data_IF_157422877350
#
_entry.id   IF_157422877350
#
_cell.length_a   1.000
_cell.length_b   1.000
_cell.length_c   1.000
_cell.angle_alpha   90.00
_cell.angle_beta   90.00
_cell.angle_gamma   90.00
#
_symmetry.space_group_name_H-M   'P 1'
#
loop_
_entity.id
_entity.type
_entity.pdbx_description
1 polymer ?
#
# COMPACT_ATOMS: atom_id res chain seq x y z
N UNK A 1 23.39 4.12 -14.22
CA UNK A 1 22.72 5.40 -14.09
C UNK A 1 21.61 4.99 -15.15
N UNK A 2 21.47 5.27 -16.79
CA UNK A 2 20.65 5.13 -17.70
C UNK A 2 19.57 3.53 -17.73
N UNK A 3 20.83 2.78 -17.44
CA UNK A 3 20.46 1.17 -17.99
C UNK A 3 19.43 1.29 -16.65
N UNK A 4 19.73 1.37 -15.43
CA UNK A 4 18.99 1.39 -14.53
C UNK A 4 17.69 2.17 -14.31
N UNK A 5 17.30 3.21 -14.73
CA UNK A 5 16.65 3.99 -14.97
C UNK A 5 15.58 3.70 -15.67
N UNK A 6 16.20 3.26 -16.99
CA UNK A 6 15.06 2.26 -17.83
C UNK A 6 14.63 1.15 -17.10
N UNK A 7 15.30 0.63 -16.86
CA UNK A 7 14.79 -1.12 -16.12
C UNK A 7 13.49 -0.54 -14.93
N UNK A 8 13.69 0.15 -14.45
CA UNK A 8 12.49 0.71 -13.17
C UNK A 8 11.76 1.49 -13.72
N UNK A 9 11.70 2.50 -15.06
CA UNK A 9 10.66 3.61 -15.41
C UNK A 9 9.87 2.33 -16.54
N UNK A 10 10.44 1.72 -17.12
CA UNK A 10 9.96 0.84 -18.46
C UNK A 10 10.26 -0.56 -18.35
N UNK A 11 10.26 -1.15 -17.06
CA UNK A 11 10.06 -2.87 -17.06
C UNK A 11 11.68 -3.46 -18.07
N UNK A 12 12.62 -2.70 -18.46
CA UNK A 12 13.41 -3.39 -19.54
C UNK A 12 13.82 -4.28 -18.45
N UNK A 13 14.26 -5.79 -19.26
CA UNK A 13 14.95 -6.52 -18.95
C UNK A 13 16.51 -6.01 -19.11
N UNK A 14 17.28 -7.16 -18.11
CA UNK A 14 18.39 -6.33 -17.90
C UNK A 14 19.87 -6.64 -19.25
N UNK A 15 19.13 -7.94 -19.89
CA UNK A 15 20.01 -8.15 -21.23
C UNK A 15 19.45 -6.95 -22.17
N UNK A 16 18.35 -6.40 -22.43
CA UNK A 16 17.97 -5.31 -23.12
C UNK A 16 18.42 -3.98 -22.90
N UNK A 17 19.38 -3.70 -22.11
CA UNK A 17 20.24 -2.85 -21.74
C UNK A 17 21.58 -2.68 -22.97
N UNK A 18 22.09 -4.13 -23.15
CA UNK A 18 23.02 -4.12 -23.98
C UNK A 18 23.10 -3.42 -25.55
N UNK A 19 22.32 -3.56 -26.23
CA UNK A 19 21.91 -3.58 -27.08
C UNK A 19 22.03 -2.09 -27.36
N UNK A 20 21.39 -0.88 -26.63
CA UNK A 20 21.64 0.46 -26.59
C UNK A 20 22.86 1.42 -25.71
N UNK A 21 22.95 0.37 -24.77
CA UNK A 21 23.97 1.45 -23.84
C UNK A 21 25.52 0.65 -23.59
N UNK A 22 25.63 -0.64 -24.41
CA UNK A 22 26.51 -1.57 -24.58
C UNK A 22 27.23 -2.52 -23.03
N UNK A 23 26.10 -2.67 -22.05
CA UNK A 23 26.47 -3.05 -20.78
C UNK A 23 25.94 -4.46 -20.95
N UNK A 24 26.69 -5.46 -20.20
CA UNK A 24 26.59 -6.51 -19.92
C UNK A 24 25.03 -6.76 -19.11
N UNK A 25 24.59 -7.30 -19.00
CA UNK A 25 23.00 -8.21 -18.04
C UNK A 25 23.77 -8.17 -16.58
N UNK A 26 24.42 -8.71 -16.42
CA UNK A 26 25.53 -9.15 -14.82
C UNK A 26 25.67 -7.76 -14.54
N UNK A 27 26.26 -6.65 -15.18
CA UNK A 27 26.78 -4.93 -14.93
C UNK A 27 24.81 -4.07 -14.80
N UNK A 28 24.38 -4.16 -15.39
CA UNK A 28 23.06 -3.88 -15.42
C UNK A 28 22.07 -4.02 -13.94
N UNK A 29 22.20 -5.43 -14.13
CA UNK A 29 21.67 -5.70 -12.55
C UNK A 29 22.23 -5.38 -11.15
N UNK A 30 23.58 -5.67 -11.40
CA UNK A 30 24.66 -5.21 -10.12
C UNK A 30 24.20 -3.68 -9.68
N UNK A 31 24.31 -2.68 -11.13
CA UNK A 31 24.01 -1.07 -10.48
C UNK A 31 22.70 -0.89 -10.36
N UNK A 32 21.27 -1.35 -10.94
CA UNK A 32 19.90 -1.99 -10.53
C UNK A 32 19.61 -2.11 -9.08
N UNK A 33 20.80 -3.34 -8.48
CA UNK A 33 20.47 -3.62 -6.99
C UNK A 33 21.32 -2.18 -6.25
N UNK A 34 22.47 -2.11 -6.49
CA UNK A 34 23.20 -0.76 -6.10
C UNK A 34 22.71 0.67 -5.95
N UNK A 35 21.84 0.87 -6.76
CA UNK A 35 20.54 1.92 -6.82
C UNK A 35 19.79 1.92 -5.67
N UNK A 36 18.99 0.93 -5.83
CA UNK A 36 17.63 0.60 -5.13
C UNK A 36 18.34 0.47 -3.54
N UNK A 37 19.57 -0.01 -3.70
CA UNK A 37 20.05 0.19 -1.88
C UNK A 37 20.79 1.52 -1.23
N UNK A 38 21.24 1.89 -2.49
CA UNK A 38 21.00 3.54 -1.98
C UNK A 38 20.07 4.64 -1.75
N UNK A 39 19.18 4.24 -2.76
CA UNK A 39 17.65 4.76 -2.37
C UNK A 39 16.95 4.12 -1.03
N UNK A 40 17.01 3.08 -0.78
CA UNK A 40 16.42 1.98 0.41
C UNK A 40 16.87 3.37 1.60
N UNK A 41 19.02 3.60 1.49
CA UNK A 41 19.41 4.12 2.69
C UNK A 41 19.51 5.76 2.78
N UNK A 42 18.89 6.18 1.53
CA UNK A 42 18.70 7.52 1.44
C UNK A 42 17.32 8.04 2.01
N UNK A 43 16.52 7.08 1.97
CA UNK A 43 15.04 7.76 2.34
C UNK A 43 14.44 6.40 3.46
N UNK A 44 14.86 5.72 3.85
CA UNK A 44 14.64 4.72 4.64
C UNK A 44 14.12 5.39 5.82
N UNK A 45 14.68 6.23 6.59
CA UNK A 45 14.60 6.76 7.89
C UNK A 45 13.36 7.83 7.79
N UNK A 46 13.19 8.49 6.84
CA UNK A 46 11.41 8.94 6.79
C UNK A 46 10.67 8.56 6.34
N UNK A 47 10.69 7.19 5.13
CA UNK A 47 9.79 6.87 4.29
C UNK A 47 9.00 5.21 4.34
N UNK A 48 10.22 4.37 5.10
CA UNK A 48 10.66 2.87 5.05
C UNK A 48 10.79 2.53 6.48
N UNK A 49 9.66 3.16 7.38
CA UNK A 49 9.52 3.47 9.09
C UNK A 49 8.03 3.31 9.20
N UNK A 50 7.54 2.44 10.17
CA UNK A 50 6.32 2.82 11.43
C UNK A 50 6.16 4.12 11.48
N UNK A 51 5.29 4.60 11.51
CA UNK A 51 4.38 5.86 12.19
C UNK A 51 5.11 5.62 13.58
N UNK A 52 5.58 6.95 13.86
CA UNK A 52 6.45 7.55 14.84
C UNK A 52 5.35 8.65 15.77
N UNK A 53 5.45 8.61 16.86
CA UNK A 53 4.39 9.52 17.50
C UNK A 53 4.67 11.19 16.71
N UNK A 54 5.30 11.65 16.44
CA UNK A 54 5.05 13.21 15.25
C UNK A 54 3.56 12.82 14.50
N UNK A 55 4.61 11.69 13.53
CA UNK A 55 3.69 11.02 12.24
C UNK A 55 1.90 10.75 12.53
N UNK A 56 2.01 10.04 13.92
CA UNK A 56 0.54 10.03 14.49
C UNK A 56 -0.68 11.33 14.69
N UNK A 57 0.75 12.09 15.15
CA UNK A 57 -0.34 13.42 15.54
C UNK A 57 -0.47 14.07 14.19
N UNK A 58 0.23 14.19 13.41
CA UNK A 58 0.07 15.07 11.88
C UNK A 58 -1.42 14.22 11.50
N UNK A 59 -1.43 12.78 11.24
CA UNK A 59 -2.27 12.23 10.54
C UNK A 59 -4.06 12.18 11.25
N UNK A 60 -3.15 12.43 12.69
CA UNK A 60 -4.75 12.46 13.82
C UNK A 60 -5.49 13.72 13.91
N UNK A 61 -4.51 14.81 13.74
CA UNK A 61 -4.65 16.42 13.23
C UNK A 61 -5.58 16.50 11.75
N UNK A 62 -5.31 16.28 10.64
CA UNK A 62 -6.17 16.58 9.28
C UNK A 62 -6.81 15.21 9.45
N UNK A 63 -6.90 14.43 10.34
CA UNK A 63 -8.21 13.39 10.30
C UNK A 63 -9.33 14.09 11.03
N UNK A 64 -9.31 14.87 11.97
CA UNK A 64 -10.21 15.46 12.61
C UNK A 64 -10.66 17.09 12.03
N UNK A 65 -9.87 17.44 10.99
CA UNK A 65 -9.90 19.07 10.25
C UNK A 65 -10.62 18.25 8.91
N UNK A 66 -10.87 17.52 8.40
CA UNK A 66 -11.47 16.25 7.48
C UNK A 66 -12.89 15.98 8.19
N UNK A 67 -12.56 16.37 9.37
CA UNK A 67 -14.54 15.47 9.91
C UNK A 67 -13.89 13.70 10.20
N UNK A 68 -13.03 13.25 10.21
CA UNK A 68 -12.25 11.65 10.25
C UNK A 68 -11.79 11.63 11.52
N UNK A 69 -12.08 12.18 12.66
CA UNK A 69 -11.54 12.30 14.33
C UNK A 69 -10.85 10.78 14.17
N UNK A 70 -10.08 10.44 14.71
CA UNK A 70 -9.15 9.15 15.35
C UNK A 70 -8.90 7.98 13.99
N UNK A 71 -9.06 8.90 12.68
CA UNK A 71 -8.64 8.13 11.94
C UNK A 71 -6.36 8.16 11.50
N UNK A 72 -6.44 7.47 11.19
CA UNK A 72 -4.93 7.36 11.13
C UNK A 72 -5.01 7.13 9.41
N UNK A 73 -5.31 6.36 8.71
CA UNK A 73 -5.21 6.37 7.36
C UNK A 73 -6.18 5.58 6.57
N UNK A 74 -6.18 5.78 5.23
CA UNK A 74 -7.22 4.29 4.23
C UNK A 74 -6.36 3.17 4.25
N UNK A 75 -6.19 1.52 4.72
CA UNK A 75 -5.64 0.52 3.90
C UNK A 75 -6.65 0.28 2.77
N UNK A 76 -6.15 -0.53 1.74
CA UNK A 76 -6.39 -0.97 0.70
C UNK A 76 -5.65 -1.95 -0.43
N UNK A 77 -5.91 -3.06 -1.23
CA UNK A 77 -4.93 -3.30 -1.93
C UNK A 77 -5.24 -3.42 -3.34
N UNK A 78 -4.16 -3.80 -3.78
CA UNK A 78 -4.32 -3.20 -5.40
C UNK A 78 -3.84 -4.51 -6.48
N UNK A 79 -4.39 -4.93 -7.61
CA UNK A 79 -3.53 -6.24 -7.95
C UNK A 79 -2.72 -5.83 -8.91
N UNK A 80 -1.78 -5.70 -9.23
CA UNK A 80 -0.77 -5.25 -10.77
C UNK A 80 -0.60 -6.06 -11.23
N UNK A 81 -0.91 -5.97 -13.06
CA UNK A 81 -0.66 -6.78 -14.02
C UNK A 81 1.00 -7.14 -13.97
N UNK A 82 1.46 -8.29 -13.95
CA UNK A 82 2.46 -8.54 -14.15
C UNK A 82 3.34 -9.63 -15.39
N UNK A 83 3.45 -8.09 -16.46
CA UNK A 83 3.69 -7.97 -17.78
C UNK A 83 4.74 -9.33 -17.90
N UNK A 84 6.07 -9.40 -17.07
CA UNK A 84 6.95 -10.64 -17.78
C UNK A 84 7.11 -11.21 -16.97
N UNK A 85 5.87 -11.79 -15.91
CA UNK A 85 5.55 -13.25 -15.45
C UNK A 85 6.24 -14.29 -15.61
N UNK A 86 7.42 -14.87 -15.05
CA UNK A 86 7.75 -16.31 -15.19
C UNK A 86 6.35 -17.76 -14.89
N UNK A 87 6.32 -18.06 -16.07
CA UNK A 87 5.38 -19.30 -16.70
C UNK A 87 5.25 -20.21 -15.67
N UNK A 88 6.24 -20.98 -15.19
CA UNK A 88 6.60 -21.14 -13.83
C UNK A 88 5.43 -21.26 -13.06
N UNK A 89 5.02 -19.95 -12.81
CA UNK A 89 4.46 -19.75 -11.37
C UNK A 89 3.04 -19.25 -11.69
N UNK A 90 2.80 -19.64 -13.02
CA UNK A 90 1.31 -19.25 -14.03
C UNK A 90 -0.06 -19.43 -12.74
N UNK A 91 0.61 -20.78 -12.44
CA UNK A 91 -1.07 -21.38 -11.71
C UNK A 91 -1.49 -20.56 -10.12
N UNK A 92 -0.49 -19.88 -9.57
CA UNK A 92 -0.75 -19.16 -8.30
C UNK A 92 -0.82 -18.09 -8.99
N UNK A 93 -0.36 -17.15 -9.70
CA UNK A 93 -0.49 -15.66 -9.61
C UNK A 93 -1.44 -15.47 -10.60
N UNK A 94 -2.05 -16.36 -11.06
CA UNK A 94 -3.08 -16.09 -11.75
C UNK A 94 -4.64 -15.79 -10.80
N UNK A 95 -5.36 -14.41 -10.80
CA UNK A 95 -6.31 -14.16 -10.36
C UNK A 95 -7.92 -14.18 -10.89
N UNK A 96 -9.22 -13.84 -10.96
CA UNK A 96 -10.38 -13.78 -11.63
C UNK A 96 -10.21 -13.59 -12.91
N UNK A 97 -9.44 -12.38 -13.37
CA UNK A 97 -9.32 -11.84 -14.31
C UNK A 97 -8.17 -12.30 -15.65
N UNK A 98 -8.24 -13.75 -15.17
CA UNK A 98 -7.14 -14.63 -16.18
C UNK A 98 -5.83 -13.64 -16.39
N UNK A 99 -5.37 -12.85 -15.63
CA UNK A 99 -3.86 -12.16 -15.95
C UNK A 99 -3.27 -12.95 -14.95
N UNK A 100 -2.14 -12.66 -14.97
CA UNK A 100 -1.08 -12.74 -13.27
C UNK A 100 -0.55 -11.64 -13.05
N UNK A 101 -0.97 -11.39 -11.55
CA UNK A 101 -1.14 -10.13 -10.94
C UNK A 101 -0.40 -10.42 -9.84
N UNK A 102 0.59 -9.40 -9.40
CA UNK A 102 1.25 -9.08 -7.55
C UNK A 102 0.27 -8.35 -6.83
N UNK A 103 -0.13 -8.48 -5.94
CA UNK A 103 -0.93 -7.73 -4.92
C UNK A 103 0.36 -6.24 -4.41
N UNK A 104 -0.31 -5.43 -4.06
CA UNK A 104 0.28 -4.44 -3.55
C UNK A 104 -0.73 -4.25 -2.33
N UNK A 105 -0.66 -4.27 -1.04
CA UNK A 105 -1.48 -3.79 0.48
C UNK A 105 -0.63 -2.53 0.89
N UNK A 106 -1.64 -1.85 0.70
CA UNK A 106 -0.67 -0.32 1.08
C UNK A 106 -1.47 0.30 2.44
N UNK A 107 -0.76 0.86 3.07
CA UNK A 107 -1.66 2.00 3.94
C UNK A 107 -1.37 3.77 3.46
N UNK A 108 -2.14 4.12 2.97
CA UNK A 108 -1.89 5.66 2.34
C UNK A 108 -2.77 7.17 3.00
N UNK A 109 -1.98 7.92 2.91
CA UNK A 109 -2.79 9.28 3.90
C UNK A 109 -3.27 9.78 1.86
N UNK A 110 -4.31 10.50 2.31
CA UNK A 110 -4.83 11.89 1.88
C UNK A 110 -4.04 12.75 0.91
N UNK A 111 -2.42 12.62 1.04
CA UNK A 111 -1.79 13.50 0.60
C UNK A 111 -0.70 12.32 -0.23
N UNK A 112 -1.22 11.18 -0.56
CA UNK A 112 -1.01 9.67 -0.61
C UNK A 112 0.73 9.58 -0.35
N UNK A 113 1.36 9.78 0.74
CA UNK A 113 2.12 9.18 1.53
C UNK A 113 1.66 7.85 1.95
N UNK A 114 2.38 6.96 1.53
CA UNK A 114 2.13 5.70 1.62
C UNK A 114 3.32 5.34 2.94
N UNK A 115 3.04 4.94 4.08
CA UNK A 115 4.14 4.42 5.17
C UNK A 115 3.88 2.81 5.36
N UNK A 116 3.16 2.71 5.22
CA UNK A 116 3.12 0.77 5.07
C UNK A 116 2.80 0.25 3.71
N UNK A 117 3.90 -0.60 3.30
CA UNK A 117 3.50 -1.44 1.90
C UNK A 117 3.74 -3.13 2.77
N UNK A 118 3.01 -4.02 1.58
CA UNK A 118 3.43 -5.58 1.49
C UNK A 118 2.94 -5.60 0.18
N UNK A 119 4.02 -6.13 -0.48
CA UNK A 119 4.09 -6.62 -1.98
C UNK A 119 4.31 -8.03 -2.26
N UNK A 120 4.43 -8.08 -2.72
CA UNK A 120 4.69 -9.87 -3.91
C UNK A 120 3.38 -10.90 -3.34
N UNK A 121 2.73 -10.80 -2.86
CA UNK A 121 1.65 -11.47 -2.84
C UNK A 121 0.80 -12.15 -4.12
N UNK A 122 0.26 -13.30 -3.98
CA UNK A 122 -0.26 -13.77 -5.43
C UNK A 122 -1.60 -12.65 -5.22
N UNK A 123 -1.97 -12.77 -6.99
CA UNK A 123 -2.76 -12.16 -7.85
C UNK A 123 -4.04 -13.20 -7.11
N UNK A 124 -4.07 -14.32 -7.18
CA UNK A 124 -5.29 -15.01 -6.62
C UNK A 124 -5.49 -14.96 -4.79
N UNK A 125 -5.19 -14.11 -4.36
CA UNK A 125 -5.64 -13.93 -3.33
C UNK A 125 -6.66 -12.88 -3.30
N UNK A 126 -7.58 -12.61 -2.15
CA UNK A 126 -8.20 -11.35 -1.77
C UNK A 126 -7.69 -10.81 -0.82
N UNK A 127 -8.33 -9.42 -0.38
CA UNK A 127 -7.75 -8.12 0.27
C UNK A 127 -7.70 -9.25 1.85
N UNK A 128 -9.12 -9.77 2.55
CA UNK A 128 -8.34 -10.59 3.75
C UNK A 128 -7.70 -11.24 4.02
N UNK A 129 -7.13 -11.99 2.39
CA UNK A 129 -5.81 -13.29 2.78
C UNK A 129 -4.79 -12.14 2.86
N UNK A 130 -4.42 -11.46 2.12
CA UNK A 130 -3.79 -10.75 2.33
C UNK A 130 -2.75 -10.11 3.62
N UNK A 131 -4.77 -9.50 3.76
CA UNK A 131 -4.57 -8.29 5.27
C UNK A 131 -3.89 -9.92 6.31
N UNK A 132 -3.95 -10.82 6.08
CA UNK A 132 -3.72 -11.79 7.18
C UNK A 132 -2.34 -12.01 7.10
N UNK A 133 -1.73 -12.22 5.92
CA UNK A 133 -0.17 -12.13 6.10
C UNK A 133 0.31 -10.92 5.99
N UNK A 134 -0.11 -9.73 5.66
CA UNK A 134 0.34 -8.35 6.02
C UNK A 134 1.16 -7.87 7.35
N UNK A 135 1.93 -7.38 7.73
CA UNK A 135 2.44 -7.49 9.04
C UNK A 135 1.87 -5.52 9.57
N UNK A 136 1.09 -4.77 9.42
CA UNK A 136 -0.12 -3.69 9.40
C UNK A 136 -0.41 -4.37 10.32
N UNK A 137 -1.06 -5.06 10.83
CA UNK A 137 -1.98 -5.30 11.96
C UNK A 137 -0.99 -6.08 13.03
N UNK A 138 0.18 -6.17 13.01
CA UNK A 138 0.91 -6.94 13.88
C UNK A 138 0.64 -5.99 15.22
N UNK A 139 0.86 -4.94 15.23
CA UNK A 139 0.98 -3.78 16.41
C UNK A 139 -0.57 -4.21 16.78
N UNK A 140 -1.64 -3.81 16.53
CA UNK A 140 -2.98 -3.39 16.64
C UNK A 140 -3.16 -5.08 18.07
N UNK A 141 -3.03 -6.33 16.93
CA UNK A 141 -3.89 -7.53 17.56
C UNK A 141 -2.28 -8.15 18.42
N UNK A 142 -1.39 -7.20 18.74
CA UNK A 142 -0.87 -6.95 20.04
C UNK A 142 -0.85 -5.35 21.41
N UNK A 143 -2.60 -5.43 21.22
CA UNK A 143 -2.82 -4.22 22.17
C UNK A 143 -2.23 -2.71 21.68
N UNK A 144 -1.21 -2.50 20.58
CA UNK A 144 -0.08 -1.63 21.04
C UNK A 144 -0.51 -0.40 19.75
N UNK A 145 -1.86 -0.34 19.29
CA UNK A 145 -2.74 0.43 18.39
C UNK A 145 -2.38 1.96 19.08
N UNK A 146 -2.21 2.74 17.74
CA UNK A 146 -1.90 4.18 18.19
C UNK A 146 -2.91 5.11 18.41
N UNK A 147 -2.47 5.33 20.13
CA UNK A 147 -3.94 6.02 20.95
C UNK A 147 -4.21 7.74 20.02
N UNK A 148 -5.09 8.00 20.18
CA UNK A 148 -6.25 9.07 19.43
C UNK A 148 -7.24 9.71 20.25
N UNK A 149 -7.79 8.78 21.59
CA UNK A 149 -8.86 9.73 22.02
C UNK A 149 -9.54 10.77 21.61
N UNK A 150 -10.82 10.25 21.54
CA UNK A 150 -11.58 10.89 20.66
C UNK A 150 -13.07 10.64 20.86
N UNK A 151 -14.60 11.63 20.87
CA UNK A 151 -15.80 11.28 21.03
C UNK A 151 -16.42 11.34 19.78
N UNK A 152 -17.67 10.16 19.60
CA UNK A 152 -18.31 10.24 18.40
C UNK A 152 -19.64 10.06 19.10
N UNK A 153 -20.58 10.71 18.77
CA UNK A 153 -22.32 10.30 19.33
C UNK A 153 -22.07 10.01 20.84
N UNK A 154 -21.66 11.16 21.39
CA UNK A 154 -20.89 10.55 22.86
C UNK A 154 -20.13 9.29 23.59
N UNK A 155 -19.99 8.55 22.62
CA UNK A 155 -18.78 7.64 23.31
C UNK A 155 -17.10 8.10 22.78
N UNK A 156 -16.86 7.83 23.91
CA UNK A 156 -15.30 7.77 23.73
C UNK A 156 -14.62 6.71 23.41
N UNK A 157 -13.82 7.29 22.24
CA UNK A 157 -12.81 5.97 21.43
C UNK A 157 -10.94 5.94 21.81
N UNK A 158 -10.57 5.25 22.66
CA UNK A 158 -8.89 5.60 22.85
C UNK A 158 -8.06 5.55 22.05
N UNK A 159 -8.58 4.04 20.70
CA UNK A 159 -7.33 3.97 19.83
C UNK A 159 -7.78 4.30 18.52
N UNK A 160 -7.13 4.80 17.24
CA UNK A 160 -6.95 4.89 16.16
C UNK A 160 -7.97 3.66 15.46
N UNK A 161 -8.44 4.34 14.28
CA UNK A 161 -8.85 3.59 12.85
C UNK A 161 -8.23 3.76 11.58
N UNK A 162 -8.42 2.61 10.70
CA UNK A 162 -8.07 2.81 9.00
C UNK A 162 -9.44 2.60 9.01
N UNK A 163 -9.49 3.69 7.75
CA UNK A 163 -10.63 3.74 7.11
C UNK A 163 -10.67 2.20 5.92
N UNK A 164 -11.46 1.47 5.62
CA UNK A 164 -11.37 0.28 4.79
C UNK A 164 -12.46 -0.18 4.08
N UNK A 165 -12.62 -0.96 2.78
CA UNK A 165 -13.65 -1.05 2.71
C UNK A 165 -14.66 -2.01 2.90
N UNK A 166 -15.71 -2.69 2.57
CA UNK A 166 -16.66 -3.54 2.87
C UNK A 166 -16.64 -4.89 2.89
N UNK A 167 -15.19 -5.36 2.52
CA UNK A 167 -14.76 -7.00 2.44
C UNK A 167 -13.69 -6.87 3.49
N UNK A 168 -12.96 -5.96 3.90
CA UNK A 168 -12.17 -6.21 5.33
C UNK A 168 -13.35 -6.88 6.49
N UNK A 169 -12.50 -7.46 7.12
CA UNK A 169 -12.96 -8.02 8.33
C UNK A 169 -14.06 -7.24 9.66
N UNK A 170 -14.55 -7.44 10.33
CA UNK A 170 -15.04 -6.92 11.15
C UNK A 170 -13.97 -6.53 12.33
N UNK A 171 -13.30 -5.79 12.34
CA UNK A 171 -12.03 -5.36 13.90
C UNK A 171 -12.76 -4.34 14.10
N UNK A 172 -12.38 -3.78 15.29
CA UNK A 172 -12.37 -2.31 16.02
C UNK A 172 -11.09 -1.49 15.89
N UNK A 173 -10.25 -1.91 14.77
CA UNK A 173 -9.57 -1.02 13.94
C UNK A 173 -9.91 -0.47 12.75
N UNK A 174 -11.46 -1.10 12.07
CA UNK A 174 -11.32 -1.07 11.12
C UNK A 174 -12.97 0.10 10.66
N UNK A 175 -12.85 1.05 10.43
CA UNK A 175 -14.28 1.96 9.89
C UNK A 175 -14.07 1.81 8.06
N UNK A 176 -16.06 1.05 8.41
CA UNK A 176 -15.72 0.78 6.82
C UNK A 176 -16.98 1.82 6.08
N UNK A 177 -16.24 2.10 4.99
CA UNK A 177 -16.72 2.53 4.05
C UNK A 177 -18.02 2.64 4.04
N UNK A 178 -19.19 3.32 3.55
CA UNK A 178 -20.43 2.81 2.87
C UNK A 178 -20.81 3.56 2.01
N UNK A 179 -20.97 2.55 0.74
CA UNK A 179 -21.67 3.40 -0.57
C UNK A 179 -22.90 3.88 -0.07
N UNK A 180 -22.84 5.07 0.53
CA UNK A 180 -24.21 5.54 0.26
C UNK A 180 -24.66 6.22 -1.30
N UNK A 181 -25.25 5.50 -2.09
CA UNK A 181 -25.56 6.25 -3.37
C UNK A 181 -26.25 7.03 -3.16
N UNK A 182 -25.73 8.18 -3.22
CA UNK A 182 -26.59 9.43 -3.56
C UNK A 182 -27.24 9.62 -4.92
N UNK A 183 -28.34 9.12 -5.27
CA UNK A 183 -29.08 9.06 -6.38
C UNK A 183 -29.48 11.16 -6.04
N UNK A 184 -28.50 11.54 -6.28
CA UNK A 184 -28.41 13.01 -6.73
C UNK A 184 -29.39 13.45 -8.02
N UNK A 185 -30.76 13.04 -7.95
CA UNK A 185 -31.87 13.52 -8.23
C UNK A 185 -31.43 15.10 -9.38
N UNK A 186 -30.56 15.63 -10.20
CA UNK A 186 -30.65 16.32 -11.21
C UNK A 186 -31.73 16.21 -11.51
N UNK A 187 -32.96 16.46 -11.24
CA UNK A 187 -34.12 17.16 -11.77
C UNK A 187 -34.48 18.95 -11.23
N UNK A 188 -34.62 19.52 -12.01
CA UNK A 188 -34.11 21.32 -12.00
C UNK A 188 -33.14 21.62 -12.26
N UNK A 189 -32.36 21.32 -13.28
CA UNK A 189 -32.19 22.57 -14.35
C UNK A 189 -32.91 22.53 -15.41
#
# INVERSE_FOLDING_TARGET
MTATLRQLAYGYLADCVDEYLRMSESSAMMWLKLFCETVISAYKDEYLRSLNTDGIKRLLAVGEERGFMGMIESIDCTHWVWKNFPIAWRRQYIGKDGSPTIILDAVASHDLWIWHTFFGSSGSLNDPNVLDMSPVFNEVAQGKSPKANFVVNGHTYEYSYYLADGIYPKYSAFVKTTLISYKLNMNHI
#
